data_IF_531329050130
#
_entry.id   IF_531329050130
#
_cell.length_a   1.000
_cell.length_b   1.000
_cell.length_c   1.000
_cell.angle_alpha   90.00
_cell.angle_beta   90.00
_cell.angle_gamma   90.00
#
_symmetry.space_group_name_H-M   'P 1'
#
loop_
_entity.id
_entity.type
_entity.pdbx_description
1 polymer ?
#
# COMPACT_ATOMS: atom_id res chain seq x y z
N UNK A 1 -3.44 16.32 -2.73
CA UNK A 1 -3.85 16.46 -1.08
C UNK A 1 -2.23 16.72 -0.53
N UNK A 2 -1.76 17.07 0.94
CA UNK A 2 -0.35 17.28 1.08
C UNK A 2 -0.07 15.95 1.99
N UNK A 3 0.47 15.95 2.22
CA UNK A 3 1.27 14.77 3.66
C UNK A 3 0.68 14.96 5.22
N UNK A 4 0.33 16.20 4.92
CA UNK A 4 -0.32 15.82 6.63
C UNK A 4 -1.59 16.19 6.52
N UNK A 5 -2.19 16.70 5.34
CA UNK A 5 -3.79 15.93 4.98
C UNK A 5 -3.97 14.41 4.86
N UNK A 6 -2.88 13.56 4.02
CA UNK A 6 -3.02 12.24 4.17
C UNK A 6 -3.07 11.94 5.56
N UNK A 7 -2.19 12.03 5.74
CA UNK A 7 -1.68 11.11 8.13
C UNK A 7 -2.90 11.91 9.04
N UNK A 8 -3.41 13.11 8.87
CA UNK A 8 -4.68 13.28 9.11
C UNK A 8 -6.24 12.14 8.64
N UNK A 9 -6.16 12.21 7.36
CA UNK A 9 -7.32 11.56 6.90
C UNK A 9 -6.78 10.00 7.21
N UNK A 10 -5.72 9.44 7.38
CA UNK A 10 -5.29 7.98 7.32
C UNK A 10 -5.67 7.59 9.12
N UNK A 11 -5.07 8.58 9.84
CA UNK A 11 -5.23 8.62 11.04
C UNK A 11 -6.93 8.32 11.65
N UNK A 12 -6.96 10.22 11.44
CA UNK A 12 -8.36 10.41 11.94
C UNK A 12 -9.69 9.81 11.44
N UNK A 13 -10.00 9.05 9.83
CA UNK A 13 -11.33 8.55 9.47
C UNK A 13 -10.81 7.28 8.74
N UNK A 14 -9.91 6.92 8.38
CA UNK A 14 -9.84 5.58 8.08
C UNK A 14 -9.46 4.59 9.47
N UNK A 15 -8.71 4.64 9.61
CA UNK A 15 -8.30 3.95 11.43
C UNK A 15 -8.92 3.81 12.35
N UNK A 16 -9.70 5.30 12.71
CA UNK A 16 -10.57 5.26 13.56
C UNK A 16 -12.01 4.53 13.46
N UNK A 17 -12.50 4.88 12.02
CA UNK A 17 -13.69 4.13 11.64
C UNK A 17 -13.31 2.67 11.07
N UNK A 18 -12.73 2.46 10.65
CA UNK A 18 -12.48 1.31 10.20
C UNK A 18 -11.19 -0.22 10.74
N UNK A 19 -10.75 0.58 11.96
CA UNK A 19 -9.35 -0.23 12.31
C UNK A 19 -8.61 -0.16 11.56
N UNK A 20 -7.84 -1.04 11.86
CA UNK A 20 -6.36 -1.68 11.15
C UNK A 20 -6.44 -2.97 11.03
N UNK A 21 -5.61 -3.32 9.83
CA UNK A 21 -5.55 -4.83 9.76
C UNK A 21 -4.17 -4.98 10.87
N UNK A 22 -4.47 -6.21 11.29
CA UNK A 22 -3.45 -6.41 12.54
C UNK A 22 -2.52 -6.93 11.85
N UNK A 23 -0.85 -6.54 12.49
CA UNK A 23 0.01 -6.88 11.75
C UNK A 23 0.80 -8.73 11.72
N UNK A 24 1.28 -8.85 10.70
CA UNK A 24 1.73 -9.39 10.13
C UNK A 24 2.58 -9.92 11.21
N UNK A 25 2.69 -11.42 11.89
CA UNK A 25 4.14 -11.19 12.88
C UNK A 25 5.10 -11.97 12.31
N UNK A 26 5.88 -11.70 12.60
CA UNK A 26 7.29 -13.02 11.92
C UNK A 26 8.58 -11.78 11.17
N UNK A 27 9.81 -11.71 11.87
CA UNK A 27 11.06 -11.30 11.10
C UNK A 27 11.91 -11.72 9.85
N UNK A 28 11.70 -11.16 8.58
CA UNK A 28 12.78 -11.81 7.88
C UNK A 28 14.28 -11.77 8.18
N UNK A 29 15.04 -12.49 9.03
CA UNK A 29 16.36 -12.50 9.00
C UNK A 29 17.29 -13.28 8.29
N UNK A 30 17.29 -12.31 7.05
CA UNK A 30 17.95 -12.70 6.29
C UNK A 30 19.36 -11.24 5.57
N UNK A 31 20.11 -11.51 4.74
CA UNK A 31 21.52 -10.73 5.02
C UNK A 31 20.87 -9.99 3.36
N UNK A 32 20.23 -10.94 2.66
CA UNK A 32 19.61 -10.51 1.41
C UNK A 32 19.30 -9.10 1.19
N UNK A 33 19.56 -7.99 0.53
CA UNK A 33 18.93 -6.53 0.96
C UNK A 33 17.27 -6.60 0.08
N UNK A 34 16.99 -7.61 -0.84
CA UNK A 34 15.89 -7.78 -1.53
C UNK A 34 14.89 -8.72 -0.91
N UNK A 35 15.85 -10.10 -0.46
CA UNK A 35 14.69 -10.40 0.98
C UNK A 35 14.31 -9.49 1.89
N UNK A 36 15.24 -8.39 2.44
CA UNK A 36 14.54 -7.72 3.81
C UNK A 36 13.74 -6.76 3.16
N UNK A 37 13.92 -5.99 1.56
CA UNK A 37 12.60 -5.51 0.80
C UNK A 37 11.90 -6.09 0.84
N UNK A 38 11.43 -7.37 0.56
CA UNK A 38 9.98 -8.12 0.61
C UNK A 38 9.59 -7.87 2.08
N UNK A 39 10.47 -8.36 3.10
CA UNK A 39 10.19 -8.34 4.40
C UNK A 39 9.68 -7.51 4.72
N UNK A 40 10.04 -5.72 4.54
CA UNK A 40 9.48 -4.74 4.59
C UNK A 40 8.16 -4.21 4.03
N UNK A 41 7.94 -4.80 2.66
CA UNK A 41 6.43 -4.76 2.12
C UNK A 41 5.51 -5.37 2.95
N UNK A 42 6.00 -6.73 3.47
CA UNK A 42 4.98 -7.54 3.99
C UNK A 42 4.75 -7.08 5.19
N UNK A 43 5.75 -6.30 5.72
CA UNK A 43 5.50 -5.62 7.29
C UNK A 43 4.43 -5.10 6.95
N UNK A 44 4.87 -3.87 6.37
CA UNK A 44 3.95 -2.52 5.88
C UNK A 44 2.36 -2.92 5.27
N UNK A 45 2.43 -3.85 5.64
CA UNK A 45 0.28 -4.13 5.46
C UNK A 45 -0.34 -3.50 6.98
N UNK A 46 0.51 -3.72 8.05
CA UNK A 46 0.06 -2.97 9.37
C UNK A 46 -0.33 -1.80 9.53
N UNK A 47 -0.03 -0.89 8.11
CA UNK A 47 -0.75 0.07 7.78
C UNK A 47 -2.31 0.20 7.32
N UNK A 48 -2.44 -0.64 6.59
CA UNK A 48 -3.69 -1.11 6.30
C UNK A 48 -4.66 -0.84 6.67
N UNK A 49 -5.60 -0.11 6.56
CA UNK A 49 -7.24 0.25 6.76
C UNK A 49 -7.83 -1.24 6.22
N UNK A 50 -8.54 -1.96 7.42
CA UNK A 50 -9.41 -2.92 6.92
C UNK A 50 -10.17 -3.23 5.92
N UNK A 51 -10.80 -2.25 5.41
CA UNK A 51 -11.90 -1.57 4.44
C UNK A 51 -10.76 -0.79 3.17
N UNK A 52 -9.64 -0.93 3.41
CA UNK A 52 -9.17 -0.19 1.93
C UNK A 52 -9.68 -0.39 0.66
N UNK A 53 -10.22 -1.53 0.14
CA UNK A 53 -10.77 -1.70 -0.92
C UNK A 53 -12.04 -0.78 -1.02
N UNK A 54 -12.47 -0.16 -0.08
CA UNK A 54 -14.28 0.56 -0.28
C UNK A 54 -13.56 2.50 -0.21
N UNK A 55 -12.25 2.21 0.20
CA UNK A 55 -11.99 3.88 -0.20
C UNK A 55 -12.48 4.54 -1.73
N UNK A 56 -13.14 5.45 -1.28
CA UNK A 56 -13.42 6.10 -2.62
C UNK A 56 -12.53 6.85 -3.31
N UNK A 57 -12.91 6.31 -5.05
CA UNK A 57 -11.85 6.68 -6.36
C UNK A 57 -11.21 7.76 -6.39
N UNK A 58 -12.10 9.12 -5.52
CA UNK A 58 -11.37 10.43 -5.65
C UNK A 58 -10.12 10.64 -3.82
N UNK A 59 -10.20 10.09 -3.10
CA UNK A 59 -9.22 10.09 -2.31
C UNK A 59 -7.98 8.62 -2.78
N UNK A 60 -8.35 7.24 -3.98
CA UNK A 60 -7.32 6.77 -4.35
C UNK A 60 -6.66 8.03 -5.04
N UNK A 61 -7.35 8.94 -6.54
CA UNK A 61 -6.08 9.57 -7.39
C UNK A 61 -5.66 10.63 -6.52
N UNK A 62 -6.38 11.40 -5.28
CA UNK A 62 -5.41 12.33 -4.79
C UNK A 62 -4.32 11.68 -4.00
N UNK A 63 -3.99 10.45 -3.59
CA UNK A 63 -3.32 9.50 -2.82
C UNK A 63 -2.34 9.09 -4.13
N UNK A 64 -2.66 8.82 -5.07
CA UNK A 64 -1.50 8.73 -6.35
C UNK A 64 -0.91 9.94 -7.00
N UNK A 65 -1.67 11.16 -7.02
CA UNK A 65 -1.09 12.51 -7.37
C UNK A 65 -0.21 13.04 -5.68
N UNK A 66 -0.27 12.82 -4.66
CA UNK A 66 1.06 12.71 -3.98
C UNK A 66 1.96 11.64 -3.82
N UNK A 67 1.70 10.89 -4.13
CA UNK A 67 2.57 9.37 -4.20
C UNK A 67 3.76 10.17 -5.79
N UNK A 68 3.46 10.72 -6.55
CA UNK A 68 4.38 11.53 -7.52
C UNK A 68 5.36 12.49 -7.07
N UNK A 69 5.02 13.30 -5.93
CA UNK A 69 5.40 14.60 -5.54
C UNK A 69 6.69 14.28 -5.14
N UNK A 70 7.89 14.94 -5.33
CA UNK A 70 9.16 14.84 -5.23
C UNK A 70 9.74 14.99 -3.58
N UNK A 71 9.11 15.71 -2.74
CA UNK A 71 8.97 16.11 -1.63
C UNK A 71 8.24 15.56 -0.46
N UNK A 72 7.95 14.38 -0.64
CA UNK A 72 6.85 13.50 0.00
C UNK A 72 8.17 12.64 1.27
N UNK A 73 7.95 12.70 2.31
CA UNK A 73 8.62 11.65 3.43
C UNK A 73 8.28 10.07 2.68
N UNK A 74 9.33 9.18 2.88
CA UNK A 74 9.76 7.96 2.39
C UNK A 74 8.64 7.06 3.30
N UNK A 75 8.11 7.19 4.40
CA UNK A 75 7.00 6.35 5.29
C UNK A 75 5.73 6.71 4.75
N UNK A 76 5.33 8.70 4.06
CA UNK A 76 4.40 8.30 3.65
C UNK A 76 4.40 7.36 2.02
N UNK A 77 5.29 7.54 1.48
CA UNK A 77 5.39 7.09 -0.05
C UNK A 77 5.21 5.06 -0.01
N UNK A 78 5.60 4.68 1.24
CA UNK A 78 5.09 3.15 1.81
C UNK A 78 4.09 3.14 1.86
N UNK A 79 3.32 3.99 3.24
CA UNK A 79 1.51 4.33 3.40
C UNK A 79 0.54 4.21 2.14
N UNK A 80 1.26 5.11 1.19
CA UNK A 80 0.34 5.26 -0.03
C UNK A 80 0.45 3.90 -0.71
N UNK A 81 1.96 3.79 -1.32
CA UNK A 81 1.78 2.34 -1.78
C UNK A 81 0.91 1.00 -1.43
N UNK A 82 1.57 0.86 -0.32
CA UNK A 82 -0.01 0.16 0.22
C UNK A 82 -1.71 -0.25 0.15
N UNK A 83 -1.63 1.35 0.58
CA UNK A 83 -3.09 1.17 0.18
C UNK A 83 -3.52 1.29 -0.91
N UNK A 84 -2.52 1.93 -2.11
CA UNK A 84 -2.93 1.87 -3.30
C UNK A 84 -3.48 0.48 -3.78
N UNK A 85 -2.21 -0.36 -3.66
CA UNK A 85 -1.78 -1.79 -3.30
C UNK A 85 -2.93 -3.07 -3.00
N UNK A 86 -3.75 -2.47 -2.02
CA UNK A 86 -4.74 -3.04 -1.99
C UNK A 86 -6.24 -2.47 -2.45
N UNK A 87 -6.00 -1.18 -3.62
CA UNK A 87 -7.38 -1.07 -3.58
C UNK A 87 -7.90 -1.73 -5.13
N UNK A 88 -7.14 -1.82 -5.78
CA UNK A 88 -7.42 -2.95 -7.42
C UNK A 88 -8.13 -1.90 -8.11
N UNK A 89 -8.39 -1.10 -8.26
CA UNK A 89 -8.72 0.32 -8.74
C UNK A 89 -7.99 0.82 -10.07
N UNK A 90 -8.57 0.77 -11.21
CA UNK A 90 -7.91 1.56 -12.22
C UNK A 90 -6.93 2.58 -11.97
N UNK A 91 -7.72 3.84 -11.11
CA UNK A 91 -6.56 4.78 -10.59
C UNK A 91 -5.41 4.62 -9.82
N UNK A 92 -6.03 3.53 -9.09
CA UNK A 92 -4.49 2.88 -8.22
C UNK A 92 -3.22 2.66 -9.11
N UNK A 93 -3.55 1.53 -9.87
CA UNK A 93 -2.73 1.05 -10.94
C UNK A 93 -1.93 2.08 -11.86
N UNK A 94 -2.46 2.89 -12.21
CA UNK A 94 -1.98 4.44 -13.08
C UNK A 94 -1.01 4.69 -12.34
N UNK A 95 -1.16 5.06 -11.06
CA UNK A 95 -0.52 5.51 -10.00
C UNK A 95 0.67 4.86 -9.44
N UNK A 96 0.60 3.58 -9.54
CA UNK A 96 1.73 2.39 -9.12
C UNK A 96 2.49 2.14 -10.24
N UNK A 97 1.73 2.18 -11.62
CA UNK A 97 2.68 2.21 -12.50
C UNK A 97 3.29 3.31 -12.90
N UNK A 98 3.01 4.28 -12.36
CA UNK A 98 3.76 5.63 -13.13
C UNK A 98 5.07 5.81 -12.23
N UNK A 99 4.10 5.79 -10.45
CA UNK A 99 5.66 5.41 -9.76
C UNK A 99 6.87 4.43 -10.31
N UNK A 100 6.27 3.74 -10.78
CA UNK A 100 7.17 1.85 -10.95
C UNK A 100 8.31 2.59 -11.98
N UNK A 101 8.01 3.36 -12.72
CA UNK A 101 8.90 3.84 -13.79
C UNK A 101 9.83 4.63 -13.43
N UNK A 102 10.08 5.30 -12.12
CA UNK A 102 11.28 6.00 -11.79
C UNK A 102 11.24 6.03 -10.01
N UNK A 103 11.58 4.40 -9.52
CA UNK A 103 10.82 5.13 -7.80
C UNK A 103 12.16 5.29 -6.93
N UNK A 104 11.92 5.84 -5.96
CA UNK A 104 12.93 6.26 -5.21
C UNK A 104 13.78 5.18 -4.40
N UNK A 105 15.03 5.58 -4.48
CA UNK A 105 16.29 5.29 -3.97
C UNK A 105 16.06 3.77 -2.80
N UNK A 106 15.92 2.64 -2.79
CA UNK A 106 15.40 1.84 -1.86
C UNK A 106 13.83 1.37 -1.81
N UNK A 107 13.35 1.66 -2.62
CA UNK A 107 11.93 1.34 -2.75
C UNK A 107 11.66 0.85 -3.88
N UNK A 108 12.68 0.20 -4.55
CA UNK A 108 11.87 -0.80 -6.38
C UNK A 108 11.22 -1.61 -5.69
N UNK A 109 12.16 -2.34 -5.06
CA UNK A 109 11.29 -3.73 -4.75
C UNK A 109 9.65 -3.30 -4.29
N UNK A 110 9.50 -2.30 -3.24
CA UNK A 110 8.52 -2.05 -2.65
C UNK A 110 7.42 -1.49 -3.48
N UNK A 111 7.70 -1.04 -4.39
CA UNK A 111 7.12 -0.37 -5.62
C UNK A 111 6.82 -1.42 -6.42
N UNK A 112 7.64 -2.49 -6.83
CA UNK A 112 7.32 -3.59 -7.83
C UNK A 112 6.24 -4.57 -7.44
N UNK A 113 6.51 -5.06 -6.05
CA UNK A 113 5.56 -5.98 -5.20
C UNK A 113 4.44 -4.71 -5.08
N UNK A 114 4.09 -3.41 -4.87
CA UNK A 114 2.60 -3.09 -5.09
C UNK A 114 2.24 -3.03 -5.95
N UNK A 115 2.55 -2.87 -7.24
CA UNK A 115 1.66 -3.02 -8.66
C UNK A 115 1.71 -4.37 -9.17
N UNK A 116 2.62 -5.21 -8.65
CA UNK A 116 1.37 -6.88 -8.94
C UNK A 116 0.53 -6.76 -8.25
N UNK A 117 0.80 -6.76 -7.07
CA UNK A 117 -0.47 -7.04 -5.80
C UNK A 117 -1.53 -5.99 -6.03
N UNK A 118 -1.51 -5.00 -7.07
CA UNK A 118 -2.40 -3.93 -7.41
C UNK A 118 -3.19 -4.65 -8.43
N UNK A 119 -2.42 -5.61 -9.54
CA UNK A 119 -2.71 -5.72 -10.33
C UNK A 119 -3.44 -6.77 -10.25
N UNK A 120 -3.11 -8.10 -9.09
CA UNK A 120 -3.34 -9.05 -8.54
C UNK A 120 -5.13 -9.11 -8.05
N UNK A 121 -4.69 -7.87 -6.96
CA UNK A 121 -6.76 -7.45 -6.97
C UNK A 121 -7.61 -7.52 -7.76
N UNK A 122 -7.35 -6.40 -9.56
CA UNK A 122 -7.77 -6.40 -10.27
C UNK A 122 -8.59 -7.04 -10.52
N UNK A 123 -7.62 -8.31 -11.13
CA UNK A 123 -8.07 -9.16 -12.11
C UNK A 123 -8.69 -10.75 -11.07
N UNK A 124 -8.57 -10.31 -9.54
CA UNK A 124 -9.48 -11.31 -9.13
C UNK A 124 -8.47 -12.36 -8.16
N UNK A 125 -7.32 -12.38 -8.73
CA UNK A 125 -6.18 -13.36 -8.23
C UNK A 125 -5.78 -13.57 -6.76
N UNK A 126 -5.97 -12.81 -5.98
CA UNK A 126 -6.06 -12.75 -5.06
C UNK A 126 -7.01 -13.17 -3.71
N UNK A 127 -6.83 -14.84 -3.73
CA UNK A 127 -8.21 -15.08 -2.75
C UNK A 127 -8.09 -14.04 -1.70
N UNK A 128 -9.20 -13.56 -1.42
CA UNK A 128 -9.47 -12.96 -0.08
C UNK A 128 -9.24 -14.15 0.98
N UNK A 129 -8.51 -13.57 1.70
CA UNK A 129 -7.80 -14.97 3.13
C UNK A 129 -8.72 -14.46 4.22
N UNK A 130 -10.03 -14.21 4.12
CA UNK A 130 -11.30 -14.43 4.98
C UNK A 130 -12.17 -15.85 4.39
N UNK A 131 -11.70 -16.70 3.70
CA UNK A 131 -12.06 -18.10 3.47
C UNK A 131 -10.86 -19.09 4.57
N UNK A 132 -10.39 -18.93 4.92
CA UNK A 132 -9.76 -19.84 6.01
C UNK A 132 -9.90 -19.48 7.30
N UNK A 133 -11.11 -18.37 7.65
CA UNK A 133 -11.62 -18.50 8.97
C UNK A 133 -12.59 -19.53 8.57
N UNK A 134 -13.19 -20.61 7.90
CA UNK A 134 -13.75 -20.80 7.91
C UNK A 134 -13.59 -22.38 7.54
N UNK A 135 -12.55 -23.33 8.43
CA UNK A 135 -12.43 -24.67 8.35
C UNK A 135 -12.41 -25.03 9.90
#
# INVERSE_FOLDING_TARGET
MTEAQFWRFLEGVLWEVHGREPMMAGMIDDPDPGVQAVGHYLMSHAILPRDCNMIPVEFIALMGQLLLQKDIQRRTREAIMMILAHNGSDAALEALAMYNMRPDKGLEVFARMALEECKDWRNGTVMKVDMIKKI
#
